data_IF_631881923234
#
_entry.id   IF_631881923234
#
_cell.length_a   1.000
_cell.length_b   1.000
_cell.length_c   1.000
_cell.angle_alpha   90.00
_cell.angle_beta   90.00
_cell.angle_gamma   90.00
#
_symmetry.space_group_name_H-M   'P 1'
#
loop_
_entity.id
_entity.type
_entity.pdbx_description
1 polymer ?
#
# COMPACT_ATOMS: atom_id res chain seq x y z
N UNK A 1 -3.00 -10.96 -9.81
CA UNK A 1 -2.50 -9.84 -8.91
C UNK A 1 -1.57 -10.03 -8.30
N UNK A 2 -0.38 -10.23 -8.60
CA UNK A 2 1.10 -9.95 -7.42
C UNK A 2 1.24 -9.49 -6.19
N UNK A 3 0.62 -9.71 -5.27
CA UNK A 3 1.05 -8.82 -4.24
C UNK A 3 2.62 -8.90 -3.81
N UNK A 4 3.18 -8.83 -4.48
CA UNK A 4 5.02 -9.30 -4.44
C UNK A 4 5.28 -7.30 -3.88
N UNK A 5 5.93 -6.89 -2.66
CA UNK A 5 6.20 -6.37 -2.54
C UNK A 5 6.00 -5.71 -0.85
N UNK A 6 4.36 -5.60 -0.86
CA UNK A 6 3.59 -5.93 0.69
C UNK A 6 3.89 -6.75 1.78
N UNK A 7 4.27 -8.03 1.37
CA UNK A 7 4.11 -9.44 2.02
C UNK A 7 5.91 -9.64 2.16
N UNK A 8 6.46 -9.40 0.88
CA UNK A 8 8.19 -9.40 1.25
C UNK A 8 8.82 -8.38 2.47
N UNK A 9 8.24 -7.04 2.32
CA UNK A 9 8.26 -6.27 3.36
C UNK A 9 7.72 -6.30 4.51
N UNK A 10 6.88 -7.20 4.85
CA UNK A 10 6.45 -7.61 6.22
C UNK A 10 5.52 -6.71 6.78
N UNK A 11 4.59 -6.00 5.59
CA UNK A 11 3.27 -5.13 5.99
C UNK A 11 2.45 -5.45 7.15
N UNK A 12 2.00 -6.61 6.83
CA UNK A 12 1.16 -7.21 7.66
C UNK A 12 1.67 -7.38 9.19
N UNK A 13 2.89 -8.20 9.35
CA UNK A 13 3.71 -8.16 10.64
C UNK A 13 3.61 -6.73 11.13
N UNK A 14 4.54 -5.42 10.69
CA UNK A 14 4.33 -4.63 10.67
C UNK A 14 3.10 -3.61 11.17
N UNK A 15 1.96 -3.78 10.99
CA UNK A 15 1.14 -3.15 10.93
C UNK A 15 0.44 -3.40 12.69
N UNK A 16 0.27 -5.11 12.65
CA UNK A 16 0.35 -5.86 13.92
C UNK A 16 0.92 -5.15 14.70
N UNK A 17 1.95 -5.32 15.15
CA UNK A 17 2.83 -4.93 15.88
C UNK A 17 3.08 -3.20 16.68
N UNK A 18 2.59 -2.55 15.15
CA UNK A 18 2.13 -1.07 15.50
C UNK A 18 0.66 -1.01 16.37
N UNK A 19 -0.34 -1.89 16.14
CA UNK A 19 -1.51 -2.12 16.49
C UNK A 19 -1.42 -2.52 18.34
N UNK A 20 -0.47 -3.52 18.45
CA UNK A 20 -0.61 -4.20 19.98
C UNK A 20 0.57 -2.89 20.70
N UNK A 21 1.56 -3.05 19.95
CA UNK A 21 2.70 -1.91 20.75
C UNK A 21 2.19 -1.23 22.08
N UNK A 22 2.98 -1.56 23.25
CA UNK A 22 2.85 -0.87 24.00
C UNK A 22 3.81 0.74 24.15
N UNK A 23 4.60 0.56 23.30
CA UNK A 23 4.98 2.35 23.00
C UNK A 23 5.26 2.44 21.14
N UNK A 24 5.10 3.54 21.29
CA UNK A 24 5.65 4.16 19.92
C UNK A 24 7.25 3.61 19.29
N UNK A 25 8.22 3.84 20.06
CA UNK A 25 9.30 3.23 19.62
C UNK A 25 9.68 1.47 19.23
N UNK A 26 8.72 1.02 20.01
CA UNK A 26 8.25 -0.87 19.35
C UNK A 26 7.71 -0.57 17.71
N UNK A 27 6.90 0.41 17.84
CA UNK A 27 6.09 0.22 16.27
C UNK A 27 7.18 0.76 14.93
N UNK A 28 7.99 2.13 15.43
CA UNK A 28 9.08 3.00 14.76
C UNK A 28 10.31 2.33 14.69
N UNK A 29 10.79 1.19 15.17
CA UNK A 29 11.59 0.39 14.82
C UNK A 29 11.08 -0.81 14.13
N UNK A 30 10.05 -1.19 14.37
CA UNK A 30 9.00 -2.12 12.96
C UNK A 30 9.40 -1.54 11.65
N UNK A 31 9.22 -0.43 11.63
CA UNK A 31 8.74 0.44 10.09
C UNK A 31 10.01 0.68 10.13
N UNK A 32 10.73 1.23 10.71
CA UNK A 32 12.24 1.61 10.28
C UNK A 32 13.25 0.16 9.85
N UNK A 33 12.84 -1.44 10.31
CA UNK A 33 13.35 -1.94 9.69
C UNK A 33 12.69 -2.58 8.54
N UNK A 34 11.26 -2.48 8.28
CA UNK A 34 10.73 -2.80 6.93
C UNK A 34 11.43 -1.57 6.36
N UNK A 35 11.60 -0.04 6.26
CA UNK A 35 12.13 0.51 5.39
C UNK A 35 13.55 0.15 5.35
N UNK A 36 14.26 -0.82 5.73
CA UNK A 36 15.55 -0.94 5.50
C UNK A 36 15.53 -1.72 4.97
N UNK A 37 14.82 -2.90 4.89
CA UNK A 37 14.78 -3.44 4.11
C UNK A 37 14.05 -3.49 2.36
N UNK A 38 12.70 -2.54 2.75
CA UNK A 38 12.43 -2.14 1.26
C UNK A 38 13.54 -1.60 0.35
N UNK A 39 14.63 -0.68 1.17
CA UNK A 39 15.51 0.08 0.88
C UNK A 39 17.08 -1.12 0.08
N UNK A 40 17.00 -1.72 1.03
CA UNK A 40 18.31 -2.51 0.94
C UNK A 40 18.00 -4.04 -0.35
N UNK A 41 16.60 -4.25 0.02
CA UNK A 41 16.60 -5.71 -0.80
C UNK A 41 15.57 -6.17 -1.65
N UNK A 42 14.34 -5.45 -1.10
CA UNK A 42 13.50 -5.56 -1.74
C UNK A 42 13.80 -5.09 -3.56
N UNK A 43 14.74 -3.77 -4.15
CA UNK A 43 14.66 -3.67 -5.35
C UNK A 43 15.34 -4.60 -6.41
N UNK A 44 16.21 -5.72 -5.87
CA UNK A 44 16.82 -6.99 -6.34
C UNK A 44 15.48 -7.78 -6.31
N UNK A 45 14.70 -8.09 -5.50
CA UNK A 45 13.71 -8.91 -5.25
C UNK A 45 12.44 -8.75 -6.78
N UNK A 46 11.99 -7.37 -6.17
CA UNK A 46 11.10 -6.87 -7.63
C UNK A 46 11.85 -7.18 -8.95
N UNK A 47 13.38 -6.55 -9.17
CA UNK A 47 14.08 -6.65 -10.39
C UNK A 47 13.83 -8.01 -11.06
N UNK A 48 14.00 -9.04 -10.11
CA UNK A 48 14.01 -10.65 -10.28
C UNK A 48 12.89 -11.34 -11.09
N UNK A 49 11.55 -10.48 -10.16
CA UNK A 49 10.34 -10.93 -10.36
C UNK A 49 10.14 -10.16 -11.93
N UNK A 50 9.78 -9.13 -12.16
CA UNK A 50 10.12 -7.86 -13.03
C UNK A 50 10.61 -8.64 -14.37
N UNK A 51 11.80 -9.16 -14.39
CA UNK A 51 12.38 -9.62 -15.55
C UNK A 51 11.92 -11.28 -16.00
N UNK A 52 11.33 -11.55 -14.58
CA UNK A 52 10.76 -12.86 -15.35
C UNK A 52 9.65 -13.03 -15.87
N UNK A 53 8.60 -11.94 -15.73
CA UNK A 53 7.49 -11.30 -16.34
C UNK A 53 7.98 -11.04 -17.75
N UNK A 54 8.98 -9.94 -17.89
CA UNK A 54 9.30 -9.52 -19.14
C UNK A 54 10.00 -10.18 -20.39
N UNK A 55 10.22 -11.59 -19.37
CA UNK A 55 11.19 -12.78 -20.82
C UNK A 55 9.96 -13.53 -20.75
N UNK A 56 8.67 -13.86 -19.79
CA UNK A 56 7.51 -14.45 -20.17
C UNK A 56 6.77 -14.11 -21.11
N UNK A 57 6.56 -12.68 -21.24
CA UNK A 57 5.82 -11.67 -21.75
C UNK A 57 6.49 -10.44 -22.63
N UNK A 58 7.33 -10.64 -23.06
CA UNK A 58 8.14 -9.31 -24.26
C UNK A 58 7.67 -8.17 -24.40
N UNK A 59 6.19 -8.71 -24.99
CA UNK A 59 5.07 -7.52 -25.48
C UNK A 59 4.01 -6.82 -24.50
N UNK A 60 4.14 -7.68 -23.24
CA UNK A 60 2.77 -6.81 -22.53
C UNK A 60 3.31 -5.51 -21.90
N UNK A 61 1.60 -4.91 -22.12
CA UNK A 61 1.67 -4.10 -21.29
C UNK A 61 1.69 -4.17 -19.33
N UNK A 62 2.33 -3.81 -18.72
CA UNK A 62 2.74 -4.27 -17.09
C UNK A 62 2.54 -2.82 -16.69
N UNK A 63 1.50 -3.23 -15.69
CA UNK A 63 0.98 -2.19 -14.63
C UNK A 63 1.01 -2.64 -13.39
N UNK A 64 1.80 -1.77 -12.37
CA UNK A 64 2.18 -2.25 -11.15
C UNK A 64 1.76 -1.12 -10.41
N UNK A 65 0.61 -1.59 -9.65
CA UNK A 65 -0.13 -0.78 -8.99
C UNK A 65 0.62 -0.83 -7.47
N UNK A 66 1.26 0.13 -6.96
CA UNK A 66 1.36 0.68 -5.23
C UNK A 66 0.47 0.38 -4.65
N UNK A 67 0.54 1.22 -3.48
CA UNK A 67 -0.34 0.81 -1.85
C UNK A 67 -0.64 2.95 -1.29
N UNK A 68 -2.29 2.22 -0.78
CA UNK A 68 -2.47 3.65 -0.47
C UNK A 68 -1.81 3.77 1.05
N UNK A 69 -1.63 5.26 1.29
CA UNK A 69 -1.42 5.52 2.74
C UNK A 69 -2.29 4.74 3.55
N UNK A 70 -2.42 4.61 4.26
CA UNK A 70 -3.62 3.74 5.19
C UNK A 70 -4.43 4.62 6.32
N UNK A 71 -3.74 6.02 6.82
CA UNK A 71 -4.86 6.68 7.77
C UNK A 71 -5.05 8.07 7.99
N UNK A 72 -5.85 8.59 7.78
CA UNK A 72 -5.80 9.93 8.34
C UNK A 72 -5.13 10.10 9.29
N UNK A 73 -4.56 11.43 9.60
CA UNK A 73 -3.81 11.95 10.52
C UNK A 73 -4.94 13.11 12.05
N UNK A 74 -5.80 13.15 11.08
CA UNK A 74 -7.12 13.77 12.03
C UNK A 74 -6.98 13.36 13.80
N UNK A 75 -6.74 13.91 14.43
CA UNK A 75 -6.42 13.77 15.99
C UNK A 75 -7.70 12.77 16.54
N UNK A 76 -9.09 12.96 16.45
CA UNK A 76 -10.39 12.80 16.61
C UNK A 76 -10.70 11.31 15.31
N UNK A 77 -10.28 9.99 15.65
CA UNK A 77 -10.41 9.24 15.06
C UNK A 77 -10.97 7.73 16.07
N UNK A 78 -12.36 7.33 16.02
CA UNK A 78 -13.18 6.74 17.09
C UNK A 78 -12.95 5.29 16.30
N UNK A 79 -12.10 4.64 15.38
CA UNK A 79 -12.13 3.36 14.91
C UNK A 79 -11.32 2.52 16.56
N UNK A 80 -11.86 1.50 16.52
CA UNK A 80 -11.08 0.90 17.55
C UNK A 80 -10.07 0.36 17.20
N UNK A 81 -9.12 0.13 18.46
CA UNK A 81 -7.52 -0.35 17.89
C UNK A 81 -6.81 0.37 16.94
N UNK A 82 -7.06 1.95 16.98
CA UNK A 82 -6.40 2.32 16.12
C UNK A 82 -5.11 3.07 16.62
N UNK A 83 -4.12 2.88 15.95
CA UNK A 83 -2.67 3.48 16.33
C UNK A 83 -2.97 4.97 16.61
N UNK A 84 -2.15 5.73 17.21
CA UNK A 84 -2.23 7.05 18.06
C UNK A 84 -1.70 7.66 16.26
N UNK A 85 -2.14 9.10 16.40
CA UNK A 85 -1.35 9.98 15.77
C UNK A 85 0.15 9.80 15.11
N UNK A 86 1.13 9.80 16.15
CA UNK A 86 2.49 9.33 15.89
C UNK A 86 2.33 7.98 15.21
N UNK A 87 2.34 6.98 15.66
CA UNK A 87 2.03 5.51 14.86
C UNK A 87 2.13 5.64 13.26
N UNK A 88 0.28 6.69 13.21
CA UNK A 88 -0.11 6.80 12.08
C UNK A 88 0.41 7.30 10.74
N UNK A 89 1.41 8.15 11.12
CA UNK A 89 2.38 8.87 10.43
C UNK A 89 3.29 8.55 10.48
N UNK A 90 3.89 7.74 11.21
CA UNK A 90 5.32 6.72 10.64
C UNK A 90 4.82 5.39 9.44
N UNK A 91 3.76 4.84 9.91
CA UNK A 91 2.90 4.13 9.39
C UNK A 91 2.81 4.49 7.56
N UNK A 92 2.02 5.76 7.64
CA UNK A 92 1.97 6.53 6.09
C UNK A 92 3.41 6.55 5.79
N UNK A 93 4.59 6.79 6.51
CA UNK A 93 5.65 7.01 6.08
C UNK A 93 6.72 5.94 5.34
N UNK A 94 6.08 4.76 6.06
CA UNK A 94 6.91 3.31 5.59
C UNK A 94 5.98 3.21 4.23
N UNK A 95 4.57 3.68 3.69
CA UNK A 95 3.89 3.32 3.06
C UNK A 95 4.32 4.07 2.04
N UNK A 96 4.75 5.72 1.71
CA UNK A 96 6.04 6.22 0.95
C UNK A 96 6.77 5.36 0.40
N UNK A 97 7.63 5.28 1.08
CA UNK A 97 8.80 4.51 0.97
C UNK A 97 8.15 3.68 0.28
N UNK A 98 8.07 2.39 0.68
CA UNK A 98 7.70 1.18 -0.12
C UNK A 98 7.22 1.33 -1.56
N UNK A 99 6.34 2.55 -2.13
CA UNK A 99 5.99 2.59 -3.29
C UNK A 99 7.00 3.40 -4.21
N UNK A 100 7.90 4.55 -3.19
CA UNK A 100 8.59 4.87 -3.97
C UNK A 100 9.98 3.78 -4.14
N UNK A 101 10.11 2.98 -3.40
CA UNK A 101 10.60 1.66 -4.48
C UNK A 101 10.23 0.99 -5.25
N UNK A 102 8.52 0.68 -5.25
CA UNK A 102 8.01 -0.11 -6.48
C UNK A 102 7.89 0.81 -7.37
N UNK A 103 7.71 2.13 -7.62
CA UNK A 103 7.99 3.30 -8.47
C UNK A 103 9.33 2.75 -9.44
N UNK A 104 10.28 3.29 -8.83
CA UNK A 104 11.78 3.25 -9.17
C UNK A 104 12.02 2.28 -10.14
N UNK A 105 12.18 0.73 -9.31
CA UNK A 105 12.37 -0.84 -9.91
C UNK A 105 11.30 -0.99 -11.33
N UNK A 106 9.95 -0.31 -10.91
CA UNK A 106 8.83 -0.29 -12.13
C UNK A 106 9.07 0.30 -13.56
N UNK A 107 9.62 1.69 -12.80
CA UNK A 107 10.64 2.00 -14.60
C UNK A 107 11.63 1.64 -15.57
N UNK A 108 12.31 0.92 -14.20
CA UNK A 108 13.69 0.91 -14.76
C UNK A 108 13.25 -0.81 -15.85
N UNK A 109 12.12 -1.00 -15.82
CA UNK A 109 11.68 -2.56 -16.30
C UNK A 109 10.95 -2.12 -17.45
N UNK A 110 10.22 -0.61 -18.17
CA UNK A 110 9.65 -0.16 -18.37
C UNK A 110 7.80 -0.52 -18.26
N UNK A 111 7.47 -0.79 -16.97
CA UNK A 111 6.16 -0.80 -16.32
C UNK A 111 5.67 0.53 -15.92
N UNK A 112 4.28 0.65 -16.42
CA UNK A 112 3.49 1.39 -15.65
C UNK A 112 3.71 1.64 -14.15
N UNK A 113 3.68 2.53 -13.73
CA UNK A 113 3.39 2.58 -12.01
C UNK A 113 2.13 3.24 -11.83
N UNK A 114 0.89 2.82 -11.23
CA UNK A 114 -0.12 3.18 -10.79
C UNK A 114 -0.14 3.46 -9.51
N UNK A 115 -0.02 5.06 -9.14
CA UNK A 115 0.28 5.83 -7.42
C UNK A 115 -1.17 5.41 -7.07
N UNK A 116 -1.71 4.72 -6.19
CA UNK A 116 -3.04 4.87 -5.78
C UNK A 116 -3.37 5.77 -4.87
N UNK A 117 -2.94 6.82 -3.84
CA UNK A 117 -2.33 7.34 -3.05
C UNK A 117 -3.05 8.55 -3.10
N UNK A 118 -3.33 9.28 -4.54
CA UNK A 118 -4.52 10.37 -4.72
C UNK A 118 -5.36 9.53 -4.55
N UNK A 119 -5.97 8.52 -5.13
CA UNK A 119 -7.51 8.17 -5.16
C UNK A 119 -7.89 7.74 -3.59
N UNK A 120 -6.86 7.04 -2.99
CA UNK A 120 -7.37 7.08 -1.56
C UNK A 120 -7.05 8.26 -0.85
N UNK A 121 -6.81 9.25 -1.11
CA UNK A 121 -6.39 10.25 0.08
C UNK A 121 -7.31 10.74 0.96
N UNK A 122 -8.84 10.90 0.90
CA UNK A 122 -9.34 10.96 1.37
C UNK A 122 -10.68 10.07 1.82
N UNK A 123 -9.93 8.92 1.77
CA UNK A 123 -10.88 7.76 1.78
C UNK A 123 -9.62 6.95 2.97
N UNK A 124 -9.06 6.88 3.62
CA UNK A 124 -7.85 5.84 4.04
C UNK A 124 -8.96 5.70 5.38
N UNK A 125 -8.14 4.66 6.34
CA UNK A 125 -8.42 4.53 8.02
C UNK A 125 -8.68 5.86 8.74
N UNK A 126 -10.17 6.27 9.27
CA UNK A 126 -10.27 7.36 10.13
C UNK A 126 -10.97 8.57 9.72
N UNK A 127 -11.36 8.36 7.59
CA UNK A 127 -12.02 9.36 7.05
C UNK A 127 -13.02 8.97 7.11
N UNK A 128 -14.17 10.36 6.99
CA UNK A 128 -15.28 10.25 6.68
C UNK A 128 -16.12 8.68 5.91
N UNK A 129 -15.70 8.98 4.81
CA UNK A 129 -15.71 7.58 4.11
C UNK A 129 -14.69 6.70 3.64
N UNK A 130 -14.39 5.67 4.25
CA UNK A 130 -13.37 4.88 4.53
C UNK A 130 -13.54 3.73 3.68
N UNK A 131 -12.45 3.73 2.55
CA UNK A 131 -11.86 3.12 1.59
C UNK A 131 -11.08 1.63 1.95
N UNK A 132 -10.29 1.25 3.14
CA UNK A 132 -9.48 0.98 3.51
C UNK A 132 -10.42 0.17 5.21
N UNK A 133 -10.35 -0.77 5.45
CA UNK A 133 -10.89 -1.60 6.36
C UNK A 133 -10.08 -1.03 7.97
N UNK A 134 -10.80 -1.16 8.95
CA UNK A 134 -10.23 0.00 10.14
C UNK A 134 -9.41 -1.49 10.67
N UNK A 135 -8.33 -1.41 11.49
CA UNK A 135 -7.70 -2.34 12.53
C UNK A 135 -8.90 -3.35 13.05
N UNK A 136 -9.86 -3.25 13.66
CA UNK A 136 -11.25 -3.50 14.15
C UNK A 136 -11.27 -5.03 13.65
N UNK A 137 -11.82 -4.70 12.22
CA UNK A 137 -12.18 -5.74 11.59
C UNK A 137 -11.61 -7.21 12.00
N UNK A 138 -12.42 -8.36 11.41
CA UNK A 138 -12.28 -9.99 12.07
C UNK A 138 -11.12 -10.19 11.14
N UNK A 139 -10.03 -10.89 10.95
CA UNK A 139 -8.98 -11.50 10.49
C UNK A 139 -9.73 -12.45 9.11
N UNK A 140 -10.96 -12.02 8.79
CA UNK A 140 -11.26 -12.78 7.69
C UNK A 140 -11.78 -12.09 7.28
N UNK A 141 -11.94 -10.88 7.86
CA UNK A 141 -12.67 -9.75 6.87
C UNK A 141 -11.43 -8.59 6.00
N UNK A 142 -10.53 -8.92 6.96
CA UNK A 142 -8.93 -8.59 6.14
C UNK A 142 -8.83 -7.19 6.68
N UNK A 143 -8.50 -6.98 8.05
CA UNK A 143 -7.80 -5.21 8.29
C UNK A 143 -6.94 -4.84 7.78
N UNK A 144 -6.80 -3.76 7.23
CA UNK A 144 -6.20 -2.80 6.72
C UNK A 144 -6.41 -3.15 5.45
N UNK A 145 -6.93 -4.18 4.62
CA UNK A 145 -7.46 -4.00 3.41
C UNK A 145 -8.04 -3.10 2.83
N UNK A 146 -7.89 -2.83 1.40
CA UNK A 146 -9.29 -2.15 0.54
C UNK A 146 -10.56 -3.15 0.81
N UNK A 147 -11.75 -2.49 1.39
CA UNK A 147 -13.41 -2.48 0.97
C UNK A 147 -13.38 -2.46 -0.56
N UNK A 148 -14.48 -3.43 -0.62
CA UNK A 148 -15.03 -3.35 -1.73
C UNK A 148 -15.39 -1.94 -2.32
N UNK A 149 -15.57 -0.82 -2.18
CA UNK A 149 -15.57 0.54 -2.72
C UNK A 149 -14.15 0.92 -2.86
N UNK A 150 -13.33 0.48 -1.99
CA UNK A 150 -11.24 0.76 -2.32
C UNK A 150 -11.21 -0.07 -3.32
N UNK A 151 -11.57 -1.30 -3.59
CA UNK A 151 -10.99 -1.97 -5.20
C UNK A 151 -11.66 -1.32 -5.92
N UNK A 152 -12.97 -1.11 -6.12
CA UNK A 152 -13.52 -0.31 -7.18
C UNK A 152 -13.32 1.10 -7.24
N UNK A 153 -13.32 1.63 -6.82
CA UNK A 153 -13.01 2.85 -6.80
C UNK A 153 -11.33 3.70 -6.44
N UNK A 154 -11.06 3.19 -6.26
CA UNK A 154 -9.30 3.46 -5.41
C UNK A 154 -8.63 2.52 -6.67
N UNK A 155 -8.76 1.42 -6.52
CA UNK A 155 -7.60 0.53 -7.80
C UNK A 155 -8.23 -0.06 -8.79
N UNK A 156 -9.66 0.13 -9.42
CA UNK A 156 -10.05 0.14 -10.61
C UNK A 156 -9.72 0.90 -11.36
N UNK A 157 -10.04 2.35 -10.72
CA UNK A 157 -9.91 3.68 -11.51
C UNK A 157 -8.53 3.67 -11.72
N UNK A 158 -7.34 3.64 -11.32
CA UNK A 158 -6.15 3.57 -10.74
C UNK A 158 -5.75 2.95 -12.36
N UNK A 159 -5.52 1.50 -12.16
CA UNK A 159 -5.97 1.05 -13.26
C UNK A 159 -6.33 1.43 -15.14
N UNK A 160 -7.45 1.59 -15.16
CA UNK A 160 -8.25 2.12 -15.99
C UNK A 160 -7.63 3.54 -16.31
N UNK A 161 -7.33 4.51 -16.14
CA UNK A 161 -6.06 5.52 -16.08
C UNK A 161 -5.12 5.14 -16.84
N UNK A 162 -4.09 3.87 -16.45
CA UNK A 162 -3.11 3.80 -17.16
C UNK A 162 -3.21 2.53 -18.39
N UNK A 163 -4.50 1.91 -18.97
CA UNK A 163 -4.98 0.87 -19.86
C UNK A 163 -6.19 1.48 -20.77
N UNK A 164 -6.06 2.95 -20.68
CA UNK A 164 -6.96 3.92 -21.37
C UNK A 164 -8.89 3.26 -21.32
N UNK A 165 -8.85 3.10 -20.04
CA UNK A 165 -10.48 2.53 -20.18
C UNK A 165 -11.14 3.53 -20.09
N UNK A 166 -12.22 3.64 -21.35
CA UNK A 166 -13.68 4.28 -21.73
C UNK A 166 -14.71 4.53 -20.70
N UNK A 167 -14.36 3.93 -19.35
CA UNK A 167 -15.51 4.16 -18.36
C UNK A 167 -16.03 5.45 -18.14
N UNK A 168 -16.77 5.90 -19.19
CA UNK A 168 -17.59 6.59 -19.65
C UNK A 168 -19.08 6.72 -18.82
N UNK A 169 -18.50 7.23 -17.38
CA UNK A 169 -19.79 8.07 -16.52
C UNK A 169 -20.76 8.98 -17.40
N UNK A 170 -21.54 8.87 -18.88
CA UNK A 170 -22.62 9.42 -18.98
C UNK A 170 -23.59 9.17 -17.55
#
# INVERSE_FOLDING_TARGET
MAKTGGNDAGFGPVLRTCTAADSDDTCFAAVDAAESFERSALPDRLSRTYAAIRRSSPHAQVVVLGYPRLFDLAPNCTEPQVPNVARRTKLNEGADVLDGVIQSVSQRFGFYFGDVRGQFANHVVCSTDPWINGPSVPTVVGPYHPNQTGYRNGYLAALDVLTGGSGAAT
#
